data_IF_089852796860
#
_entry.id   IF_089852796860
#
_cell.length_a   1.000
_cell.length_b   1.000
_cell.length_c   1.000
_cell.angle_alpha   90.00
_cell.angle_beta   90.00
_cell.angle_gamma   90.00
#
_symmetry.space_group_name_H-M   'P 1'
#
loop_
_entity.id
_entity.type
_entity.pdbx_description
1 polymer ?
#
# COMPACT_ATOMS: atom_id res chain seq x y z
N UNK A 1 -3.71 0.89 31.52
CA UNK A 1 -3.62 1.13 30.50
C UNK A 1 -3.21 1.79 29.84
N UNK A 2 -1.54 1.73 29.49
CA UNK A 2 -0.39 2.21 28.51
C UNK A 2 -0.30 1.47 27.46
N UNK A 3 0.62 2.12 26.24
CA UNK A 3 0.87 1.86 25.39
C UNK A 3 2.35 1.18 25.73
N UNK A 4 3.56 0.37 25.67
CA UNK A 4 4.85 0.19 25.90
C UNK A 4 5.43 0.03 25.35
N UNK A 5 5.30 -0.38 23.81
CA UNK A 5 5.78 -0.17 22.57
C UNK A 5 4.95 -0.42 21.50
N UNK A 6 5.57 0.69 20.07
CA UNK A 6 5.29 0.64 18.94
C UNK A 6 5.66 -0.51 17.56
N UNK A 7 5.34 -0.98 17.20
CA UNK A 7 5.50 -1.91 16.26
C UNK A 7 5.05 -1.72 14.90
N UNK A 8 5.91 -1.14 13.53
CA UNK A 8 5.08 -1.17 12.27
C UNK A 8 5.62 -1.97 11.09
N UNK A 9 5.50 -2.68 10.35
CA UNK A 9 5.19 -3.91 9.48
C UNK A 9 4.70 -3.41 8.02
N UNK A 10 5.68 -3.04 7.24
CA UNK A 10 5.24 -3.01 5.38
C UNK A 10 3.88 -4.74 5.42
N UNK A 11 3.09 -3.99 4.60
CA UNK A 11 2.08 -5.30 4.04
C UNK A 11 1.66 -4.99 3.29
N UNK A 12 1.06 -5.50 2.43
CA UNK A 12 0.15 -5.89 1.32
C UNK A 12 -0.83 -5.59 1.61
N UNK A 13 -1.68 -4.84 0.33
CA UNK A 13 -3.48 -4.41 0.64
C UNK A 13 -3.78 -5.37 -0.66
N UNK A 14 -5.17 -6.12 -0.37
CA UNK A 14 -6.00 -6.69 -1.67
C UNK A 14 -5.93 -6.22 -2.96
N UNK A 15 -5.22 -5.45 -3.13
CA UNK A 15 -4.82 -4.60 -4.87
C UNK A 15 -4.04 -3.85 -5.08
N UNK A 16 -4.30 -3.28 -6.12
CA UNK A 16 -3.07 -2.78 -6.69
C UNK A 16 -3.36 -0.71 -6.50
N UNK A 17 -2.18 -0.16 -6.48
CA UNK A 17 -2.17 1.37 -7.25
C UNK A 17 -1.55 1.38 -8.37
N UNK A 18 -3.05 1.84 -9.23
CA UNK A 18 -2.76 2.66 -10.05
C UNK A 18 -2.99 3.59 -10.51
N UNK A 19 -2.15 3.78 -11.82
CA UNK A 19 -1.38 5.43 -12.36
C UNK A 19 -3.11 5.56 -12.70
N UNK A 20 -4.03 6.35 -12.29
CA UNK A 20 -5.32 6.33 -12.69
C UNK A 20 -5.09 7.34 -14.22
N UNK A 21 -4.30 8.71 -13.62
CA UNK A 21 -4.04 9.31 -15.19
C UNK A 21 -3.76 8.64 -15.91
N UNK A 22 -2.29 7.95 -15.93
CA UNK A 22 -1.99 7.43 -17.63
C UNK A 22 -3.18 6.51 -17.84
N UNK A 23 -3.85 5.62 -17.15
CA UNK A 23 -4.75 5.12 -17.71
C UNK A 23 -5.60 5.32 -18.41
N UNK A 24 -6.24 7.01 -18.20
CA UNK A 24 -7.34 7.53 -18.57
C UNK A 24 -6.61 8.30 -20.00
N UNK A 25 -5.19 8.32 -19.93
CA UNK A 25 -4.39 8.87 -20.83
C UNK A 25 -4.19 7.55 -22.33
N UNK A 26 -4.69 6.65 -21.99
CA UNK A 26 -4.79 5.39 -22.74
C UNK A 26 -4.10 4.67 -23.00
N UNK A 27 -3.22 4.40 -22.00
CA UNK A 27 -2.18 3.28 -21.83
C UNK A 27 -2.63 1.63 -22.22
N UNK A 28 -1.57 0.99 -23.75
CA UNK A 28 -2.05 -0.33 -23.42
C UNK A 28 -2.43 -1.07 -22.43
N UNK A 29 -3.36 -2.38 -22.54
CA UNK A 29 -3.17 -3.54 -21.70
C UNK A 29 -1.66 -4.39 -21.68
N UNK A 30 -0.82 -4.90 -21.00
CA UNK A 30 0.19 -5.96 -21.64
C UNK A 30 -0.54 -7.03 -20.26
N UNK A 31 -1.29 -7.85 -20.54
CA UNK A 31 -1.69 -8.82 -19.70
C UNK A 31 -2.39 -8.41 -18.38
N UNK A 32 -1.70 -8.73 -17.26
CA UNK A 32 -2.45 -8.29 -16.34
C UNK A 32 -1.66 -6.62 -16.04
N UNK A 33 -0.85 -6.06 -16.64
CA UNK A 33 -0.53 -4.92 -16.06
C UNK A 33 -0.96 -4.16 -17.65
N UNK A 34 0.12 -2.82 -17.97
CA UNK A 34 -0.21 -1.64 -18.62
C UNK A 34 1.32 -1.52 -19.18
N UNK A 35 1.48 -1.40 -20.56
CA UNK A 35 2.51 -0.28 -21.39
C UNK A 35 2.75 0.77 -20.71
N UNK A 36 4.02 1.26 -20.97
CA UNK A 36 4.69 2.49 -20.93
C UNK A 36 4.72 3.25 -19.25
N UNK A 37 4.91 4.57 -19.59
CA UNK A 37 5.41 4.77 -18.11
C UNK A 37 4.57 5.93 -17.23
N UNK A 38 4.48 5.58 -15.90
CA UNK A 38 3.34 6.15 -15.49
C UNK A 38 3.79 7.97 -15.45
N UNK A 39 2.93 8.94 -14.91
CA UNK A 39 2.57 10.21 -14.90
C UNK A 39 1.95 10.70 -13.88
N UNK A 40 2.05 10.15 -13.26
CA UNK A 40 1.64 10.67 -11.94
C UNK A 40 2.69 10.88 -10.68
N UNK A 41 3.54 11.44 -10.14
CA UNK A 41 4.33 11.81 -9.23
C UNK A 41 4.12 10.34 -8.13
N UNK A 42 5.32 10.21 -7.71
CA UNK A 42 5.45 8.90 -6.76
C UNK A 42 5.18 7.59 -7.17
N UNK A 43 4.13 7.24 -8.68
CA UNK A 43 4.39 6.22 -9.13
C UNK A 43 5.71 5.59 -9.94
N UNK A 44 6.41 4.49 -9.57
CA UNK A 44 7.45 3.77 -10.41
C UNK A 44 6.84 2.71 -11.47
N UNK A 45 6.20 2.16 -12.04
CA UNK A 45 5.32 1.87 -12.75
C UNK A 45 3.58 2.08 -12.73
N UNK A 46 2.66 1.40 -13.96
CA UNK A 46 1.47 2.00 -14.41
C UNK A 46 0.39 1.34 -13.19
N UNK A 47 1.38 -0.15 -12.66
CA UNK A 47 0.45 -0.61 -11.59
C UNK A 47 1.66 -1.50 -10.64
N UNK A 48 1.56 -0.91 -9.70
CA UNK A 48 2.60 -1.12 -8.77
C UNK A 48 1.46 -2.00 -7.04
N UNK A 49 2.18 -2.50 -6.80
CA UNK A 49 2.09 -3.76 -5.64
C UNK A 49 0.90 -3.01 -4.81
N UNK A 50 0.06 -2.99 -3.91
CA UNK A 50 -0.71 -2.13 -3.05
C UNK A 50 -0.08 -2.22 -1.59
N UNK A 51 0.21 -1.41 -0.99
CA UNK A 51 0.82 -1.22 0.48
C UNK A 51 0.15 -0.65 1.47
N UNK A 52 0.48 -1.30 2.10
CA UNK A 52 0.25 -1.06 3.48
C UNK A 52 1.15 -1.02 4.72
N UNK A 53 0.50 -0.45 5.71
CA UNK A 53 1.22 -0.45 7.23
C UNK A 53 0.77 -0.97 8.47
N UNK A 54 0.81 -2.09 8.91
CA UNK A 54 0.45 -2.20 10.14
C UNK A 54 0.90 -2.05 11.23
N UNK A 55 0.02 -1.48 12.11
CA UNK A 55 0.23 -0.56 13.41
C UNK A 55 0.04 -1.17 14.41
N UNK A 56 0.52 -1.93 15.19
CA UNK A 56 0.50 -2.60 16.27
C UNK A 56 0.93 -2.18 17.59
N UNK A 57 0.02 -1.82 18.70
CA UNK A 57 0.42 -1.18 19.96
C UNK A 57 0.59 -2.50 20.94
N UNK A 58 1.48 -3.14 21.34
CA UNK A 58 1.82 -3.61 22.80
C UNK A 58 1.54 -3.10 23.64
N UNK A 59 0.37 -3.73 25.00
CA UNK A 59 0.26 -2.93 25.96
C UNK A 59 0.57 -3.52 27.30
N UNK A 60 1.10 -2.59 28.51
CA UNK A 60 1.22 -3.28 29.66
C UNK A 60 0.89 -4.19 30.15
N UNK A 61 -0.41 -5.05 29.73
CA UNK A 61 -1.03 -6.39 30.00
C UNK A 61 -0.55 -7.28 28.86
N UNK A 62 0.00 -7.06 27.86
CA UNK A 62 0.76 -7.73 26.84
C UNK A 62 -0.73 -8.48 26.01
N UNK A 63 -1.51 -7.44 25.67
CA UNK A 63 -1.91 -6.84 24.67
C UNK A 63 -1.95 -6.48 23.39
N UNK A 64 -2.32 -7.04 22.36
CA UNK A 64 -1.73 -6.29 21.27
C UNK A 64 -3.02 -6.09 20.66
N UNK A 65 -3.32 -4.54 20.38
CA UNK A 65 -3.92 -3.31 19.71
C UNK A 65 -3.26 -3.52 18.01
N UNK A 66 -4.28 -3.60 17.03
CA UNK A 66 -4.00 -3.60 15.57
C UNK A 66 -4.62 -2.95 14.74
N UNK A 67 -4.27 -2.27 14.13
CA UNK A 67 -4.97 -1.39 12.59
C UNK A 67 -3.46 -1.71 12.02
N UNK A 68 -4.47 -1.48 10.51
CA UNK A 68 -3.75 -1.21 8.87
C UNK A 68 -4.01 -0.15 8.34
N UNK A 69 -3.16 1.01 8.25
CA UNK A 69 -2.98 2.15 7.35
C UNK A 69 -2.94 1.44 5.93
N UNK A 70 -4.22 2.23 5.14
CA UNK A 70 -3.81 1.48 3.39
C UNK A 70 -4.54 2.74 2.70
#
# INVERSE_FOLDING_TARGET
MKIVQLICAPVRTGFFFDDQLAIKNGVEHDGFTYKGLPVTPGFSSLRQAGEAVSVMLLLENGELAWGDCA
#
